data_IF_992274397168
#
_entry.id   IF_992274397168
#
_cell.length_a   1.000
_cell.length_b   1.000
_cell.length_c   1.000
_cell.angle_alpha   90.00
_cell.angle_beta   90.00
_cell.angle_gamma   90.00
#
_symmetry.space_group_name_H-M   'P 1'
#
loop_
_entity.id
_entity.type
_entity.pdbx_description
1 polymer ?
#
# COMPACT_ATOMS: atom_id res chain seq x y z
N UNK A 1 9.58 -14.00 -7.65
CA UNK A 1 9.25 -13.28 -6.33
C UNK A 1 7.78 -12.83 -6.02
N UNK A 2 6.97 -12.69 -4.82
CA UNK A 2 5.94 -12.80 -4.66
C UNK A 2 5.48 -11.05 -4.50
N UNK A 3 4.45 -10.18 -5.10
CA UNK A 3 4.42 -9.22 -4.56
C UNK A 3 3.07 -9.23 -3.56
N UNK A 4 3.03 -7.96 -2.65
CA UNK A 4 1.76 -7.46 -2.32
C UNK A 4 1.66 -5.82 -2.67
N UNK A 5 0.66 -5.91 -2.73
CA UNK A 5 -0.31 -4.43 -3.37
C UNK A 5 -0.96 -3.86 -2.62
N UNK A 6 -1.23 -2.64 -2.35
CA UNK A 6 -2.05 -1.95 -1.51
C UNK A 6 -2.13 -0.35 -2.45
N UNK A 7 -3.35 -0.18 -1.97
CA UNK A 7 -4.43 1.34 -2.63
C UNK A 7 -4.27 1.74 -1.89
N UNK A 8 -3.99 3.27 -1.72
CA UNK A 8 -5.14 4.14 -0.52
C UNK A 8 -5.57 5.44 -1.51
N UNK A 9 -6.53 5.57 -0.80
CA UNK A 9 -7.74 6.36 -1.89
C UNK A 9 -6.80 8.20 -0.92
N UNK A 10 -6.69 9.04 -1.50
CA UNK A 10 -6.92 10.32 -1.40
C UNK A 10 -7.75 11.38 -0.95
N UNK A 11 -8.85 11.77 -0.56
CA UNK A 11 -9.93 12.15 -0.45
C UNK A 11 -9.40 13.67 -0.77
N UNK A 12 -10.00 14.69 -1.48
CA UNK A 12 -9.35 16.00 -2.01
C UNK A 12 -10.54 16.92 -1.05
N UNK A 13 -9.93 16.65 0.24
CA UNK A 13 -11.11 17.22 1.37
C UNK A 13 -10.93 19.07 1.08
N UNK A 14 -10.02 19.78 0.78
CA UNK A 14 -10.03 21.09 0.81
C UNK A 14 -8.69 21.33 -0.94
N UNK A 15 -9.91 22.42 -1.59
CA UNK A 15 -9.42 22.62 -3.19
C UNK A 15 -8.13 22.78 -3.83
N UNK A 16 -6.84 22.07 -3.08
CA UNK A 16 -5.75 22.05 -3.13
C UNK A 16 -5.14 20.55 -2.23
N UNK A 17 -4.89 19.79 -3.09
CA UNK A 17 -4.02 18.66 -2.56
C UNK A 17 -2.53 19.38 -1.72
N UNK A 18 -2.69 18.99 -0.62
CA UNK A 18 -1.90 19.78 0.35
C UNK A 18 -0.86 18.75 0.11
N UNK A 19 0.51 18.76 -0.36
CA UNK A 19 1.30 18.43 -0.64
C UNK A 19 1.91 17.46 1.18
N UNK A 20 1.70 17.64 1.75
CA UNK A 20 2.07 17.44 3.65
C UNK A 20 1.47 16.34 3.71
N UNK A 21 0.04 16.11 3.02
CA UNK A 21 -1.02 15.11 3.12
C UNK A 21 -0.74 13.73 2.54
N UNK A 22 -0.06 14.21 1.28
CA UNK A 22 0.34 13.22 0.14
C UNK A 22 1.80 12.58 1.03
N UNK A 23 2.61 13.49 1.51
CA UNK A 23 3.68 13.15 2.02
C UNK A 23 3.96 12.53 3.35
N UNK A 24 3.06 12.60 4.13
CA UNK A 24 3.02 11.96 5.48
C UNK A 24 2.58 10.49 5.14
N UNK A 25 1.47 10.81 4.26
CA UNK A 25 0.93 9.40 3.65
C UNK A 25 2.04 8.16 2.62
N UNK A 26 2.69 8.90 2.25
CA UNK A 26 3.98 8.06 1.31
C UNK A 26 4.78 7.77 2.65
N UNK A 27 5.26 8.55 3.27
CA UNK A 27 6.48 8.61 4.86
C UNK A 27 5.91 7.08 5.61
N UNK A 28 4.71 7.36 5.83
CA UNK A 28 4.43 6.17 6.65
C UNK A 28 4.07 4.69 6.32
N UNK A 29 3.84 4.94 4.73
CA UNK A 29 3.83 3.37 3.89
C UNK A 29 5.58 3.38 3.40
N UNK A 30 6.39 3.73 3.66
CA UNK A 30 7.74 4.28 3.33
C UNK A 30 8.19 3.24 4.03
N UNK A 31 7.85 4.08 5.31
CA UNK A 31 8.26 2.97 7.02
C UNK A 31 8.09 1.74 6.96
N UNK A 32 6.89 1.25 6.23
CA UNK A 32 6.01 -0.34 6.43
C UNK A 32 6.96 -1.07 5.21
N UNK A 33 8.05 -0.58 4.38
CA UNK A 33 8.25 -1.32 3.41
C UNK A 33 7.68 -1.34 2.05
N UNK A 34 6.50 -0.54 2.07
CA UNK A 34 5.71 -0.45 0.88
C UNK A 34 6.62 0.94 -0.24
N UNK A 35 6.81 0.62 -1.65
CA UNK A 35 7.00 1.21 -2.51
C UNK A 35 6.22 1.90 -3.22
N UNK A 36 6.04 3.31 -3.26
CA UNK A 36 5.12 3.86 -4.47
C UNK A 36 5.18 3.17 -6.11
N UNK A 37 4.10 2.70 -6.32
CA UNK A 37 4.34 2.22 -7.89
C UNK A 37 3.53 2.98 -9.18
N UNK A 38 3.01 4.06 -8.82
CA UNK A 38 1.88 5.10 -9.14
C UNK A 38 0.93 5.49 -8.40
N UNK A 39 0.54 6.71 -9.29
CA UNK A 39 -0.81 7.60 -8.65
C UNK A 39 -1.67 8.00 -9.68
N UNK A 40 -2.44 7.65 -9.46
CA UNK A 40 -4.00 7.73 -10.82
C UNK A 40 -5.29 8.77 -10.46
N UNK A 41 -5.89 9.49 -10.95
CA UNK A 41 -7.17 10.05 -11.11
C UNK A 41 -7.92 9.14 -10.99
N UNK A 42 -8.65 9.13 -9.91
CA UNK A 42 -9.87 8.20 -9.91
C UNK A 42 -11.40 9.33 -9.50
N UNK A 43 -12.34 9.20 -10.17
CA UNK A 43 -13.98 9.69 -9.92
C UNK A 43 -14.22 8.52 -8.84
N UNK A 44 -14.39 9.65 -7.69
CA UNK A 44 -15.30 8.74 -6.73
C UNK A 44 -16.66 9.02 -6.40
N UNK A 45 -17.49 8.03 -5.91
CA UNK A 45 -19.03 8.07 -6.03
C UNK A 45 -20.22 9.09 -5.85
N UNK A 46 -18.95 10.49 -5.44
CA UNK A 46 -19.88 11.87 -5.17
C UNK A 46 -19.02 12.60 -6.21
N UNK A 47 -18.60 12.44 -7.20
CA UNK A 47 -18.45 14.07 -8.20
C UNK A 47 -17.27 14.50 -7.41
N UNK A 48 -16.24 14.11 -6.27
CA UNK A 48 -15.33 14.65 -6.31
C UNK A 48 -14.30 13.49 -6.59
N UNK A 49 -12.85 14.61 -7.62
CA UNK A 49 -11.56 14.01 -7.98
C UNK A 49 -10.78 13.48 -7.13
N UNK A 50 -10.58 11.83 -6.38
CA UNK A 50 -10.09 11.54 -5.83
C UNK A 50 -8.34 11.17 -6.38
N UNK A 51 -7.51 11.11 -5.61
CA UNK A 51 -6.72 10.28 -6.43
C UNK A 51 -6.31 8.88 -5.25
N UNK A 52 -5.68 7.81 -6.44
CA UNK A 52 -5.47 6.73 -5.82
C UNK A 52 -4.28 6.22 -6.16
N UNK A 53 -3.33 6.14 -5.01
CA UNK A 53 -1.99 5.73 -4.79
C UNK A 53 -1.84 4.55 -4.43
N UNK A 54 -1.21 3.39 -5.64
CA UNK A 54 -0.94 1.94 -5.57
C UNK A 54 0.54 2.16 -4.99
N UNK A 55 0.86 0.98 -4.14
CA UNK A 55 2.28 0.78 -3.50
C UNK A 55 2.06 -0.73 -3.56
N UNK A 56 3.21 -0.83 -3.45
CA UNK A 56 3.46 -3.02 -3.50
C UNK A 56 5.18 -2.62 -2.69
N UNK A 57 5.00 -4.38 -2.15
CA UNK A 57 5.96 -4.48 -1.15
C UNK A 57 6.38 -5.83 -1.50
N UNK A 58 7.74 -6.21 -1.15
CA UNK A 58 8.18 -7.57 -1.84
C UNK A 58 7.36 -8.36 -0.74
N UNK A 59 6.55 -9.45 -1.06
CA UNK A 59 5.85 -10.50 0.02
C UNK A 59 7.36 -11.39 0.74
N UNK A 60 7.86 -11.08 1.68
CA UNK A 60 8.70 -11.37 2.30
C UNK A 60 7.86 -13.31 2.64
N UNK A 61 7.82 -13.90 1.96
CA UNK A 61 7.57 -15.50 2.48
C UNK A 61 8.40 -15.84 3.18
N UNK A 62 8.30 -16.07 4.31
CA UNK A 62 8.48 -16.60 5.89
C UNK A 62 8.40 -18.42 5.07
N UNK A 63 9.80 -18.73 4.61
CA UNK A 63 9.56 -19.81 4.70
C UNK A 63 10.37 -19.93 6.05
N UNK A 64 10.24 -20.33 7.46
CA UNK A 64 10.61 -21.28 8.17
C UNK A 64 9.07 -21.69 9.64
N UNK A 65 8.43 -22.39 9.39
CA UNK A 65 7.62 -22.89 10.14
C UNK A 65 7.14 -24.09 9.96
N UNK A 66 7.75 -25.39 9.29
CA UNK A 66 7.09 -26.33 8.69
C UNK A 66 7.90 -27.29 10.33
N UNK A 67 7.22 -27.18 11.42
CA UNK A 67 6.96 -28.34 12.56
C UNK A 67 6.41 -29.43 11.67
N UNK A 68 7.63 -29.99 11.12
CA UNK A 68 7.52 -31.50 10.94
C UNK A 68 7.15 -32.02 11.88
N UNK A 69 6.05 -32.94 12.44
CA UNK A 69 5.84 -34.22 13.40
C UNK A 69 6.97 -34.77 13.01
N UNK A 70 7.78 -35.39 14.69
CA UNK A 70 8.74 -36.20 14.08
C UNK A 70 7.82 -37.43 13.82
N UNK A 71 8.66 -38.21 12.85
CA UNK A 71 8.22 -39.31 12.24
C UNK A 71 8.54 -40.48 13.68
N UNK A 72 7.55 -41.35 13.76
CA UNK A 72 7.41 -42.12 15.19
C UNK A 72 7.61 -43.42 14.31
N UNK A 73 9.08 -44.00 14.91
CA UNK A 73 9.38 -45.37 13.96
C UNK A 73 8.65 -46.64 14.23
#
# INVERSE_FOLDING_TARGET
MRYEYKTVQIENQNTCLSGAVLDSALNDLATEGWALVTILPHQCKKSELCLLAIFSREKKTSLFNINYPPYSD
#
